data_IF_002667568356
#
_entry.id   IF_002667568356
#
_cell.length_a   1.000
_cell.length_b   1.000
_cell.length_c   1.000
_cell.angle_alpha   90.00
_cell.angle_beta   90.00
_cell.angle_gamma   90.00
#
_symmetry.space_group_name_H-M   'P 1'
#
loop_
_entity.id
_entity.type
_entity.pdbx_description
1 polymer ?
#
# COMPACT_ATOMS: atom_id res chain seq x y z
N UNK A 1 22.69 -7.19 17.28
CA UNK A 1 21.50 -6.95 16.45
C UNK A 1 21.94 -6.20 15.22
N UNK A 2 21.64 -7.59 14.11
CA UNK A 2 21.36 -6.51 12.76
C UNK A 2 20.33 -6.03 12.31
N UNK A 3 20.33 -5.42 11.52
CA UNK A 3 19.07 -4.22 11.05
C UNK A 3 18.14 -5.01 10.63
N UNK A 4 18.24 -6.00 10.25
CA UNK A 4 17.27 -6.51 9.38
C UNK A 4 16.47 -7.71 10.81
N UNK A 5 17.15 -8.21 11.61
CA UNK A 5 16.50 -8.38 13.09
C UNK A 5 16.12 -7.27 13.88
N UNK A 6 16.13 -6.83 14.26
CA UNK A 6 15.62 -5.31 14.09
C UNK A 6 14.20 -5.02 13.63
N UNK A 7 14.12 -4.75 12.15
CA UNK A 7 13.08 -4.64 11.63
C UNK A 7 12.29 -6.00 11.99
N UNK A 8 12.74 -7.32 11.64
CA UNK A 8 11.85 -8.73 11.95
C UNK A 8 11.13 -8.80 13.44
N UNK A 9 12.08 -7.93 14.37
CA UNK A 9 11.80 -7.57 16.15
C UNK A 9 10.19 -6.57 16.29
N UNK A 10 9.55 -6.29 15.20
CA UNK A 10 8.69 -4.80 15.32
C UNK A 10 7.81 -5.29 14.52
N UNK A 11 7.72 -6.53 13.50
CA UNK A 11 6.68 -6.91 13.35
C UNK A 11 5.38 -7.83 14.03
N UNK A 12 4.19 -7.52 13.84
CA UNK A 12 3.10 -8.19 15.13
C UNK A 12 2.14 -8.68 14.24
N UNK A 13 1.89 -10.10 15.08
CA UNK A 13 1.08 -11.13 13.98
C UNK A 13 -0.43 -10.13 13.87
N UNK A 14 -1.14 -9.60 13.27
CA UNK A 14 -2.57 -9.95 13.27
C UNK A 14 -3.18 -10.79 12.28
N UNK A 15 -4.45 -10.72 12.12
CA UNK A 15 -5.04 -11.52 10.96
C UNK A 15 -6.60 -10.70 10.33
N UNK A 16 -6.03 -10.81 9.32
CA UNK A 16 -7.57 -10.13 8.45
C UNK A 16 -9.08 -10.45 9.01
N UNK A 17 -9.64 -9.30 9.17
CA UNK A 17 -11.75 -9.34 9.79
C UNK A 17 -11.82 -8.58 8.44
N UNK A 18 -13.18 -9.73 8.57
CA UNK A 18 -14.21 -8.68 7.93
C UNK A 18 -14.49 -7.56 8.06
N UNK A 19 -15.16 -6.83 7.22
CA UNK A 19 -15.76 -5.47 7.22
C UNK A 19 -16.83 -5.11 6.71
N UNK A 20 -17.56 -4.18 7.55
CA UNK A 20 -18.94 -3.75 6.66
C UNK A 20 -19.02 -2.15 6.10
N UNK A 21 -19.92 -2.16 5.40
CA UNK A 21 -19.80 -0.91 4.40
C UNK A 21 -20.53 0.16 5.40
N UNK A 22 -19.55 1.58 5.65
CA UNK A 22 -19.95 2.68 5.60
C UNK A 22 -20.11 3.56 5.21
N UNK A 23 -19.54 4.89 6.00
CA UNK A 23 -19.94 5.99 5.18
C UNK A 23 -18.49 6.54 4.53
N UNK A 24 -18.40 6.78 3.42
CA UNK A 24 -17.28 7.36 3.17
C UNK A 24 -17.22 8.49 2.81
N UNK A 25 -16.03 9.61 2.87
CA UNK A 25 -16.36 10.84 2.20
C UNK A 25 -16.86 11.42 0.80
N UNK A 26 -17.83 12.28 0.90
CA UNK A 26 -18.40 12.72 -0.21
C UNK A 26 -16.87 13.14 -1.49
N UNK A 27 -17.31 12.72 -2.48
CA UNK A 27 -16.33 13.06 -3.85
C UNK A 27 -14.73 11.99 -3.72
N UNK A 28 -14.81 11.02 -2.87
CA UNK A 28 -13.31 10.25 -2.94
C UNK A 28 -14.16 8.52 -4.09
N UNK A 29 -15.27 8.42 -3.81
CA UNK A 29 -16.00 7.36 -4.02
C UNK A 29 -15.32 6.73 -5.01
N UNK A 30 -15.52 7.28 -6.24
CA UNK A 30 -14.60 6.73 -7.67
C UNK A 30 -13.30 6.49 -7.74
N UNK A 31 -12.27 7.35 -6.76
CA UNK A 31 -10.45 7.23 -6.20
C UNK A 31 -10.85 6.19 -5.68
N UNK A 32 -11.74 5.63 -4.37
CA UNK A 32 -11.53 4.60 -3.76
C UNK A 32 -11.88 2.86 -4.27
N UNK A 33 -12.96 3.00 -5.04
CA UNK A 33 -12.97 2.16 -5.80
C UNK A 33 -11.74 1.94 -6.71
N UNK A 34 -10.81 2.86 -7.22
CA UNK A 34 -9.63 2.87 -8.11
C UNK A 34 -8.49 2.32 -7.31
N UNK A 35 -8.50 2.49 -5.97
CA UNK A 35 -7.61 2.34 -4.67
C UNK A 35 -7.90 1.00 -4.65
N UNK A 36 -9.04 0.56 -4.47
CA UNK A 36 -9.74 -0.94 -4.08
C UNK A 36 -9.38 -1.71 -5.34
N UNK A 37 -9.16 -1.66 -6.53
CA UNK A 37 -8.83 -1.92 -7.73
C UNK A 37 -7.29 -2.36 -8.39
N UNK A 38 -6.41 -1.65 -7.17
CA UNK A 38 -5.04 -1.71 -7.42
C UNK A 38 -4.56 -3.12 -6.46
N UNK A 39 -5.36 -3.10 -5.43
CA UNK A 39 -5.03 -4.62 -4.21
C UNK A 39 -4.60 -5.42 -5.09
N UNK A 40 -5.20 -5.73 -6.51
CA UNK A 40 -4.14 -6.77 -7.51
C UNK A 40 -2.26 -6.83 -7.38
N UNK A 41 -2.14 -5.87 -6.91
CA UNK A 41 -0.54 -5.73 -6.97
C UNK A 41 0.34 -5.89 -5.87
N UNK A 42 -1.04 -6.72 -5.02
CA UNK A 42 -0.18 -7.20 -3.36
C UNK A 42 0.17 -8.72 -3.74
N UNK A 43 -0.49 -9.53 -4.64
CA UNK A 43 0.15 -10.66 -4.47
C UNK A 43 1.49 -10.71 -6.05
N UNK A 44 1.52 -9.41 -6.83
CA UNK A 44 2.98 -9.18 -7.89
C UNK A 44 3.84 -8.86 -6.91
N UNK A 45 3.90 -8.62 -5.30
CA UNK A 45 5.21 -7.88 -4.91
C UNK A 45 5.22 -8.97 -3.89
N UNK A 46 4.65 -9.44 -3.44
CA UNK A 46 4.92 -11.18 -2.93
C UNK A 46 5.71 -11.79 -3.69
N UNK A 47 5.52 -11.91 -5.13
CA UNK A 47 6.40 -12.61 -5.97
C UNK A 47 7.56 -12.29 -6.43
N UNK A 48 7.79 -10.72 -6.45
CA UNK A 48 8.66 -10.04 -6.49
C UNK A 48 10.20 -10.38 -5.75
N UNK A 49 9.18 -10.35 -4.66
CA UNK A 49 10.18 -10.71 -3.30
C UNK A 49 10.78 -12.29 -3.51
N UNK A 50 9.63 -13.29 -3.84
CA UNK A 50 10.08 -14.74 -3.93
C UNK A 50 11.02 -14.66 -4.86
N UNK A 51 11.23 -14.21 -5.70
CA UNK A 51 11.91 -14.09 -6.95
C UNK A 51 13.33 -13.52 -6.90
N UNK A 52 13.60 -12.38 -6.22
CA UNK A 52 14.62 -12.04 -5.88
C UNK A 52 15.40 -12.99 -4.60
N UNK A 53 14.68 -13.68 -3.79
CA UNK A 53 15.41 -14.94 -2.67
C UNK A 53 16.00 -15.65 -4.08
N UNK A 54 16.14 -15.86 -5.12
CA UNK A 54 16.22 -16.93 -5.80
C UNK A 54 17.83 -16.56 -6.72
N UNK A 55 17.95 -14.77 -6.62
CA UNK A 55 18.71 -14.17 -7.19
C UNK A 55 19.65 -13.42 -6.89
N UNK A 56 19.98 -14.15 -5.34
CA UNK A 56 21.37 -13.56 -4.46
C UNK A 56 20.94 -12.26 -3.57
N UNK A 57 20.00 -12.33 -2.47
CA UNK A 57 19.94 -11.36 -1.31
C UNK A 57 21.09 -11.74 -0.70
N UNK A 58 20.72 -10.68 0.27
CA UNK A 58 21.78 -10.82 1.44
C UNK A 58 21.16 -11.93 2.51
N UNK A 59 21.96 -12.53 3.22
CA UNK A 59 21.14 -13.71 3.77
C UNK A 59 21.12 -13.80 4.93
N UNK A 60 21.46 -12.47 5.75
CA UNK A 60 20.63 -11.89 6.92
C UNK A 60 19.22 -11.03 6.52
N UNK A 61 19.05 -10.56 5.28
CA UNK A 61 17.80 -10.35 5.26
C UNK A 61 16.68 -11.84 4.54
N UNK A 62 17.18 -12.77 4.39
CA UNK A 62 16.33 -13.83 4.00
C UNK A 62 15.03 -13.94 4.85
N UNK A 63 14.97 -14.17 5.85
CA UNK A 63 14.36 -14.54 6.99
C UNK A 63 13.32 -13.38 7.07
N UNK A 64 13.33 -12.22 6.67
CA UNK A 64 12.89 -10.96 7.03
C UNK A 64 11.83 -10.97 5.92
N UNK A 65 12.29 -11.27 4.39
CA UNK A 65 11.99 -11.20 3.15
C UNK A 65 10.35 -12.27 3.10
N UNK A 66 11.04 -13.64 3.40
CA UNK A 66 10.38 -14.52 3.21
C UNK A 66 9.10 -14.27 4.47
N UNK A 67 9.20 -13.38 6.05
CA UNK A 67 7.97 -12.91 6.50
C UNK A 67 7.65 -11.74 5.85
N UNK A 68 7.88 -11.40 4.90
CA UNK A 68 7.09 -10.04 4.59
C UNK A 68 6.11 -10.66 3.30
N UNK A 69 6.77 -11.62 2.22
CA UNK A 69 5.85 -12.22 1.36
C UNK A 69 4.87 -13.08 1.87
N UNK A 70 4.44 -13.31 3.37
CA UNK A 70 3.38 -13.74 4.13
C UNK A 70 2.63 -12.41 4.63
N UNK A 71 3.14 -11.79 4.93
CA UNK A 71 2.09 -10.57 5.00
C UNK A 71 1.16 -9.98 3.74
N UNK A 72 2.05 -10.08 2.33
CA UNK A 72 1.18 -10.02 1.42
C UNK A 72 -0.11 -10.97 1.09
N UNK A 73 -0.22 -11.70 1.80
CA UNK A 73 -1.56 -12.77 1.54
C UNK A 73 -2.08 -12.21 2.11
N UNK A 74 -1.78 -12.03 3.83
CA UNK A 74 -2.91 -10.75 4.61
C UNK A 74 -3.73 -9.72 4.31
N UNK A 75 -2.09 -8.98 3.35
CA UNK A 75 -2.68 -7.49 2.66
C UNK A 75 -4.21 -7.39 1.78
N UNK A 76 -3.84 -8.78 0.94
CA UNK A 76 -4.95 -9.07 -0.54
C UNK A 76 -5.86 -9.53 0.30
N UNK A 77 -5.73 -10.84 1.17
CA UNK A 77 -6.95 -10.87 1.96
C UNK A 77 -7.29 -9.69 2.81
N UNK A 78 -7.32 -8.60 3.03
CA UNK A 78 -8.41 -7.94 3.95
C UNK A 78 -8.53 -6.77 3.43
N UNK A 79 -7.91 -6.79 1.91
CA UNK A 79 -8.16 -5.71 0.85
C UNK A 79 -9.60 -6.32 0.12
N UNK A 80 -9.50 -7.61 -0.17
CA UNK A 80 -10.64 -8.20 -0.52
C UNK A 80 -11.54 -8.40 0.30
N UNK A 81 -11.62 -8.13 1.83
CA UNK A 81 -12.87 -8.03 2.69
C UNK A 81 -13.45 -6.73 2.51
N UNK A 82 -12.68 -5.71 2.42
CA UNK A 82 -12.99 -4.40 1.64
C UNK A 82 -14.05 -4.27 0.62
N UNK A 83 -13.47 -5.26 -0.28
CA UNK A 83 -14.03 -5.37 -1.94
C UNK A 83 -14.84 -6.08 -1.61
N UNK A 84 -15.38 -6.80 -0.80
CA UNK A 84 -16.56 -7.45 -0.93
C UNK A 84 -18.35 -6.83 0.10
N UNK A 85 -17.39 -5.63 1.23
CA UNK A 85 -18.23 -4.93 1.53
C UNK A 85 -18.54 -3.87 0.81
N UNK A 86 -17.73 -3.44 -0.05
CA UNK A 86 -18.05 -2.14 -1.09
C UNK A 86 -18.41 -2.36 -2.30
N UNK A 87 -18.19 -3.72 -2.88
CA UNK A 87 -18.16 -3.81 -4.29
C UNK A 87 -17.33 -3.46 -5.08
N UNK A 88 -17.24 -3.72 -6.59
CA UNK A 88 -16.33 -3.68 -7.25
C UNK A 88 -16.86 -2.59 -8.05
N UNK A 89 -15.81 -1.85 -8.82
CA UNK A 89 -15.91 -0.93 -10.53
C UNK A 89 -15.08 -1.88 -11.66
N UNK A 90 -16.05 -3.10 -12.33
CA UNK A 90 -15.50 -3.51 -13.47
C UNK A 90 -14.65 -3.02 -14.25
N UNK A 91 -14.79 -1.25 -14.76
CA UNK A 91 -13.84 -0.95 -15.59
C UNK A 91 -12.06 -0.88 -14.20
N UNK A 92 -12.46 -0.32 -13.88
CA UNK A 92 -11.15 0.11 -12.68
C UNK A 92 -10.52 -1.24 -12.15
N UNK A 93 -11.43 -2.40 -12.05
CA UNK A 93 -10.76 -3.95 -12.34
C UNK A 93 -9.61 -4.14 -13.26
N UNK A 94 -10.62 -4.32 -14.54
CA UNK A 94 -9.94 -4.46 -15.83
C UNK A 94 -8.62 -3.62 -16.27
N UNK A 95 -8.35 -2.34 -15.91
CA UNK A 95 -7.71 -1.52 -16.10
C UNK A 95 -6.36 -1.62 -15.17
N UNK A 96 -6.92 -1.75 -13.73
CA UNK A 96 -6.01 -2.57 -12.80
C UNK A 96 -4.47 -3.89 -12.86
N UNK A 97 -5.61 -4.57 -13.88
CA UNK A 97 -4.61 -5.86 -14.44
C UNK A 97 -4.03 -5.39 -15.52
N UNK A 98 -4.27 -4.17 -16.08
CA UNK A 98 -3.45 -3.94 -17.60
C UNK A 98 -2.11 -3.37 -16.60
N UNK A 99 -2.61 -2.50 -15.75
CA UNK A 99 -1.38 -1.83 -15.13
C UNK A 99 -0.58 -3.10 -14.19
N UNK A 100 -1.08 -3.87 -13.30
CA UNK A 100 -0.32 -4.79 -12.78
C UNK A 100 0.33 -5.99 -13.86
N UNK A 101 0.02 -6.07 -15.18
CA UNK A 101 0.71 -6.85 -15.74
C UNK A 101 1.96 -5.87 -16.63
N UNK A 102 1.67 -4.51 -16.55
CA UNK A 102 3.25 -3.93 -16.84
C UNK A 102 4.22 -3.67 -15.43
N UNK A 103 3.51 -4.05 -14.51
CA UNK A 103 4.51 -4.29 -13.23
C UNK A 103 5.26 -5.45 -13.45
N UNK A 104 4.48 -6.12 -13.44
CA UNK A 104 4.61 -7.56 -13.76
C UNK A 104 6.42 -8.22 -15.20
N UNK A 105 5.98 -7.20 -15.84
CA UNK A 105 6.50 -7.00 -17.25
C UNK A 105 8.14 -6.28 -17.17
N UNK A 106 7.84 -5.37 -16.64
CA UNK A 106 8.76 -4.14 -16.14
C UNK A 106 10.55 -4.94 -15.94
N UNK A 107 11.81 -4.46 -16.54
CA UNK A 107 12.75 -5.24 -16.48
C UNK A 107 13.78 -4.86 -15.47
N UNK A 108 13.00 -3.84 -14.66
CA UNK A 108 13.91 -3.67 -13.33
C UNK A 108 13.43 -4.36 -12.55
N UNK A 109 14.90 -5.38 -11.45
CA UNK A 109 15.45 -5.50 -10.34
C UNK A 109 14.05 -5.82 -9.50
N UNK A 110 13.32 -7.10 -9.54
CA UNK A 110 12.08 -7.43 -8.75
C UNK A 110 11.96 -6.40 -7.28
N UNK A 111 13.11 -6.71 -6.68
CA UNK A 111 12.95 -5.87 -5.49
C UNK A 111 12.68 -3.83 -5.35
N UNK A 112 13.36 -3.76 -6.52
CA UNK A 112 13.32 -2.07 -6.82
C UNK A 112 11.69 -2.14 -6.95
N UNK A 113 11.44 -2.83 -7.94
CA UNK A 113 9.42 -2.88 -7.90
C UNK A 113 9.07 -3.24 -7.31
N UNK A 114 9.13 -3.73 -6.30
CA UNK A 114 8.42 -3.77 -5.01
C UNK A 114 8.84 -2.46 -4.24
N UNK A 115 9.58 -2.17 -4.13
CA UNK A 115 9.88 -1.11 -2.83
C UNK A 115 9.51 0.22 -4.11
N UNK A 116 9.37 0.49 -5.27
CA UNK A 116 8.66 1.74 -6.01
C UNK A 116 7.58 1.67 -5.77
N UNK A 117 6.93 0.34 -5.39
CA UNK A 117 5.13 0.18 -5.33
C UNK A 117 5.02 0.38 -3.97
N UNK A 118 5.76 -0.48 -3.00
CA UNK A 118 5.59 0.28 -1.52
C UNK A 118 5.66 1.47 -0.86
N UNK A 119 6.81 2.12 -1.27
CA UNK A 119 7.00 3.39 -1.00
C UNK A 119 6.31 4.43 -1.38
N UNK A 120 5.76 4.61 -3.16
CA UNK A 120 5.14 5.66 -3.23
C UNK A 120 3.91 5.35 -4.04
N UNK A 121 3.43 4.43 -4.00
CA UNK A 121 1.95 3.82 -4.33
C UNK A 121 1.39 3.87 -3.06
N UNK A 122 1.72 2.09 -2.46
CA UNK A 122 1.16 1.99 -1.32
C UNK A 122 0.94 3.20 -0.14
N UNK A 123 2.48 3.41 0.54
CA UNK A 123 2.20 4.46 1.01
C UNK A 123 1.37 6.03 1.11
N UNK A 124 1.30 6.34 -0.03
CA UNK A 124 -0.13 7.23 -0.85
C UNK A 124 -1.57 6.46 -0.37
N UNK A 125 -2.16 5.31 -0.62
CA UNK A 125 -3.24 4.68 -1.11
C UNK A 125 -3.58 4.30 0.77
N UNK A 126 -2.70 4.15 1.78
CA UNK A 126 -3.29 3.48 3.14
C UNK A 126 -3.41 5.12 3.99
N UNK A 127 -2.90 6.10 3.73
CA UNK A 127 -3.36 7.29 4.06
C UNK A 127 -4.42 7.75 3.19
N UNK A 128 -4.69 7.53 1.95
CA UNK A 128 -6.29 8.35 1.42
C UNK A 128 -7.50 7.53 2.01
N UNK A 129 -7.16 5.53 1.83
CA UNK A 129 -8.20 5.30 2.52
C UNK A 129 -8.44 5.19 4.40
N UNK A 130 -7.05 5.84 4.88
CA UNK A 130 -7.70 6.20 6.32
C UNK A 130 -8.13 7.98 6.25
N UNK A 131 -8.08 8.85 5.03
CA UNK A 131 -8.33 10.43 5.71
C UNK A 131 -10.08 10.04 4.73
N UNK A 132 -10.19 9.11 3.79
CA UNK A 132 -11.45 9.29 2.95
C UNK A 132 -12.17 8.28 2.92
N UNK A 133 -11.77 7.07 3.05
CA UNK A 133 -12.68 5.54 3.61
C UNK A 133 -13.31 6.07 4.61
N UNK A 134 -14.24 4.89 5.18
CA UNK A 134 -14.93 4.51 6.77
C UNK A 134 -14.06 3.61 7.21
N UNK A 135 -14.68 3.01 8.41
CA UNK A 135 -13.71 2.44 9.70
C UNK A 135 -13.10 1.24 9.15
N UNK A 136 -13.41 0.28 8.54
CA UNK A 136 -12.90 -0.77 7.64
C UNK A 136 -11.99 -0.59 6.94
N UNK A 137 -12.07 0.30 6.13
CA UNK A 137 -11.08 0.99 5.21
C UNK A 137 -9.81 1.55 6.01
N UNK A 138 -10.25 2.15 7.12
CA UNK A 138 -9.27 2.78 7.87
C UNK A 138 -8.63 1.94 8.82
N UNK A 139 -9.21 0.73 9.58
CA UNK A 139 -8.34 -0.27 10.16
C UNK A 139 -7.64 -1.08 9.45
N UNK A 140 -8.57 -1.53 8.26
CA UNK A 140 -7.07 -1.94 7.58
C UNK A 140 -5.96 -1.48 6.97
N UNK A 141 -5.96 -0.39 6.41
CA UNK A 141 -5.22 0.27 6.29
C UNK A 141 -4.12 1.04 6.98
N UNK A 142 -4.47 0.88 8.21
CA UNK A 142 -3.64 0.94 9.79
C UNK A 142 -3.05 -0.54 10.13
N UNK A 143 -3.63 -1.93 10.00
CA UNK A 143 -2.89 -2.96 9.77
C UNK A 143 -1.90 -3.14 9.10
N UNK A 144 -2.11 -2.58 7.41
CA UNK A 144 -1.09 -3.02 6.46
C UNK A 144 -0.06 -2.03 6.56
N UNK A 145 -0.36 -0.61 7.27
CA UNK A 145 0.81 0.21 7.03
C UNK A 145 1.67 0.03 7.80
N UNK A 146 1.52 -0.76 9.00
CA UNK A 146 2.41 -1.43 10.10
C UNK A 146 3.84 -2.51 9.44
N UNK A 147 3.05 -3.23 8.62
CA UNK A 147 4.13 -4.63 7.60
C UNK A 147 4.56 -3.46 6.78
N UNK A 148 3.88 -2.57 5.94
CA UNK A 148 4.54 -1.75 5.09
C UNK A 148 6.05 -0.52 5.38
N UNK A 149 6.04 -0.35 6.54
CA UNK A 149 7.04 0.63 7.01
C UNK A 149 8.39 -0.40 7.28
N UNK A 150 7.91 -1.84 7.72
CA UNK A 150 9.31 -3.16 7.51
C UNK A 150 9.37 -3.41 6.23
N UNK A 151 8.43 -3.73 6.00
CA UNK A 151 8.76 -3.74 4.09
C UNK A 151 9.90 -2.94 3.55
N UNK A 152 9.51 -1.58 3.35
CA UNK A 152 9.82 -0.13 2.49
C UNK A 152 11.29 -0.40 3.29
N UNK A 153 11.23 -0.43 4.75
CA UNK A 153 12.68 -0.49 5.45
C UNK A 153 13.75 -1.91 5.32
N UNK A 154 12.81 -3.05 5.05
CA UNK A 154 13.85 -4.14 4.28
C UNK A 154 14.42 -3.81 3.16
N UNK A 155 13.37 -3.45 2.26
CA UNK A 155 13.72 -3.30 0.79
C UNK A 155 14.56 -2.12 0.49
N UNK A 156 14.37 -0.94 0.98
CA UNK A 156 16.01 0.02 1.16
C UNK A 156 17.17 -0.73 1.71
N UNK A 157 17.05 -1.47 2.70
CA UNK A 157 18.55 -1.64 2.85
C UNK A 157 19.24 -2.58 1.61
N UNK A 158 18.13 -4.12 1.59
CA UNK A 158 18.55 -4.50 0.50
C UNK A 158 18.99 -4.02 -1.00
N UNK A 159 17.97 -3.27 -1.43
CA UNK A 159 18.50 -2.29 -2.54
C UNK A 159 19.84 -1.33 -2.70
N UNK A 160 20.02 -1.18 -1.40
CA UNK A 160 21.29 -0.06 -1.08
C UNK A 160 22.10 -1.42 -1.09
N UNK A 161 22.57 -2.53 -0.29
CA UNK A 161 23.74 -3.41 -0.40
C UNK A 161 23.77 -4.01 -1.79
N UNK A 162 22.55 -4.14 -2.86
CA UNK A 162 22.70 -4.89 -4.43
C UNK A 162 23.16 -3.13 -5.19
N UNK A 163 23.33 -1.93 -4.57
CA UNK A 163 23.34 -0.99 -5.18
C UNK A 163 22.33 -1.07 -6.52
N UNK A 164 20.94 -0.84 -6.01
CA UNK A 164 19.70 -1.66 -7.25
C UNK A 164 19.43 0.29 -6.76
N UNK A 165 19.41 0.85 -8.09
CA UNK A 165 18.15 2.16 -8.33
C UNK A 165 17.07 1.68 -9.41
N UNK A 166 16.19 2.42 -9.22
CA UNK A 166 14.95 2.61 -9.89
C UNK A 166 15.26 3.51 -11.61
N UNK A 167 15.10 2.62 -12.51
CA UNK A 167 14.86 3.24 -13.72
C UNK A 167 14.02 4.19 -14.19
N UNK A 168 14.44 5.40 -15.00
CA UNK A 168 13.14 6.43 -15.53
C UNK A 168 12.45 5.79 -16.38
N UNK A 169 12.49 4.35 -16.81
CA UNK A 169 11.18 3.77 -17.38
C UNK A 169 9.99 3.27 -16.08
N UNK A 170 10.48 2.81 -14.80
CA UNK A 170 10.36 2.30 -13.48
C UNK A 170 9.27 3.39 -12.55
N UNK A 171 10.15 4.53 -13.13
CA UNK A 171 9.37 5.86 -12.33
C UNK A 171 8.16 6.44 -13.28
N UNK A 172 8.70 6.19 -14.71
CA UNK A 172 7.20 6.82 -14.68
C UNK A 172 6.08 5.62 -15.53
N UNK A 173 6.46 4.10 -15.28
CA UNK A 173 5.00 3.07 -14.64
C UNK A 173 4.28 3.58 -13.09
N UNK A 174 5.51 4.08 -11.55
CA UNK A 174 5.07 4.77 -11.00
C UNK A 174 4.30 5.91 -11.30
N UNK A 175 4.71 6.69 -11.97
CA UNK A 175 3.59 7.97 -12.15
C UNK A 175 2.58 7.68 -12.76
N UNK A 176 2.42 6.74 -13.82
CA UNK A 176 1.64 6.47 -14.69
C UNK A 176 0.40 5.83 -13.65
N UNK A 177 0.54 4.65 -12.82
CA UNK A 177 -0.29 4.64 -12.29
C UNK A 177 -0.70 5.12 -10.91
N UNK A 178 0.38 5.79 -10.58
CA UNK A 178 -0.46 7.08 -9.37
C UNK A 178 -1.61 8.20 -9.92
N UNK A 179 -0.73 8.38 -11.17
CA UNK A 179 -1.95 9.25 -11.59
C UNK A 179 -3.63 8.63 -12.24
N UNK A 180 -3.55 7.20 -12.83
CA UNK A 180 -4.62 6.60 -12.86
C UNK A 180 -5.76 6.28 -11.86
N UNK A 181 -4.60 6.04 -10.49
CA UNK A 181 -5.60 5.99 -9.63
C UNK A 181 -6.62 7.54 -8.80
N UNK A 182 -5.22 8.37 -8.70
CA UNK A 182 -5.96 9.81 -8.14
C UNK A 182 -6.96 10.70 -9.40
N UNK A 183 -7.04 10.26 -10.48
CA UNK A 183 -7.53 10.53 -11.96
C UNK A 183 -8.73 11.31 -11.41
N UNK A 184 -9.44 10.74 -10.85
CA UNK A 184 -11.22 11.29 -10.47
C UNK A 184 -10.97 12.38 -9.94
N UNK A 185 -10.14 12.57 -9.01
CA UNK A 185 -9.90 13.60 -7.82
C UNK A 185 -9.16 15.02 -8.91
N UNK A 186 -9.95 16.16 -8.37
CA UNK A 186 -9.50 17.46 -9.19
C UNK A 186 -8.71 18.41 -8.12
N UNK A 187 -8.71 19.91 -8.53
CA UNK A 187 -8.27 21.09 -7.60
C UNK A 187 -9.68 20.61 -6.88
N UNK A 188 -9.22 21.11 -5.03
CA UNK A 188 -10.25 21.02 -4.02
C UNK A 188 -9.64 21.60 -2.54
N UNK A 189 -10.42 22.11 -1.96
CA UNK A 189 -10.58 22.95 -0.82
C UNK A 189 -9.38 21.85 0.31
N UNK A 190 -10.36 20.90 0.66
CA UNK A 190 -10.13 19.72 0.84
C UNK A 190 -9.21 18.69 0.25
N UNK A 191 -7.91 19.19 1.06
CA UNK A 191 -6.41 18.50 -0.01
C UNK A 191 -6.58 17.24 0.23
N UNK A 192 -7.37 16.73 0.95
CA UNK A 192 -7.48 14.85 0.48
C UNK A 192 -8.51 14.22 -0.41
N UNK A 193 -9.18 15.30 -1.00
CA UNK A 193 -9.82 15.59 -2.71
C UNK A 193 -8.99 15.79 -3.37
N UNK A 194 -8.20 16.61 -3.02
CA UNK A 194 -6.85 17.34 -4.10
C UNK A 194 -6.04 16.36 -4.27
N UNK A 195 -6.27 15.92 -6.24
CA UNK A 195 -5.51 15.37 -6.66
C UNK A 195 -3.94 15.66 -6.72
N UNK A 196 -3.61 17.11 -6.82
CA UNK A 196 -2.68 17.46 -6.84
C UNK A 196 -1.39 16.94 -5.57
N UNK A 197 -1.91 16.95 -4.53
CA UNK A 197 -1.54 16.82 -2.76
C UNK A 197 -0.88 15.09 -2.94
N UNK A 198 -1.94 14.42 -3.72
CA UNK A 198 -1.41 12.85 -3.33
C UNK A 198 -0.38 12.75 -4.80
N UNK A 199 -0.63 13.52 -5.62
CA UNK A 199 0.68 13.09 -6.90
C UNK A 199 2.21 13.48 -6.59
N UNK A 200 2.19 14.84 -5.40
CA UNK A 200 3.24 15.51 -4.84
C UNK A 200 3.94 14.90 -3.75
N UNK A 201 3.28 13.77 -2.89
CA UNK A 201 3.28 12.77 -1.88
C UNK A 201 3.86 11.86 -2.21
N UNK A 202 3.61 10.87 -3.54
CA UNK A 202 4.28 9.85 -3.94
C UNK A 202 5.51 10.23 -4.63
N UNK A 203 5.66 11.47 -5.65
CA UNK A 203 6.48 11.93 -6.18
C UNK A 203 8.31 12.60 -5.08
N UNK A 204 7.47 12.83 -3.68
CA UNK A 204 8.55 13.25 -2.59
C UNK A 204 8.86 11.99 -1.67
N UNK A 205 7.89 10.70 -1.52
CA UNK A 205 8.56 9.64 -1.20
C UNK A 205 9.02 8.56 -1.86
N UNK A 206 8.99 8.84 -3.19
CA UNK A 206 9.96 8.62 -4.27
C UNK A 206 11.28 8.79 -4.31
N UNK A 207 11.47 10.54 -4.02
CA UNK A 207 12.99 10.85 -4.57
C UNK A 207 13.60 11.18 -3.13
N UNK A 208 12.59 11.87 -2.25
CA UNK A 208 13.15 12.19 -0.58
C UNK A 208 13.03 11.27 0.06
N UNK A 209 12.23 10.16 0.19
CA UNK A 209 11.56 9.21 1.10
C UNK A 209 11.03 9.29 2.32
N UNK A 210 10.19 10.52 1.55
CA UNK A 210 9.53 11.50 3.19
C UNK A 210 8.20 11.80 2.23
N UNK A 211 7.66 12.25 2.98
CA UNK A 211 5.99 13.34 2.95
C UNK A 211 5.45 13.77 3.79
N UNK A 212 6.27 14.96 4.47
CA UNK A 212 5.70 15.94 5.31
C UNK A 212 4.58 16.17 5.15
N UNK A 213 3.47 16.31 4.11
CA UNK A 213 2.77 16.63 4.04
C UNK A 213 1.66 15.40 4.97
N UNK A 214 2.11 14.22 4.84
CA UNK A 214 1.27 12.78 5.01
C UNK A 214 1.36 12.97 7.40
N UNK A 215 2.91 13.79 7.67
CA UNK A 215 2.86 13.97 8.81
C UNK A 215 1.26 13.98 9.87
N UNK A 216 0.49 14.33 9.48
CA UNK A 216 -0.83 14.10 10.23
C UNK A 216 -1.09 12.35 10.69
N UNK A 217 -0.84 11.96 10.01
CA UNK A 217 -0.96 10.35 10.17
C UNK A 217 -0.36 9.31 11.09
N UNK A 218 0.48 10.34 11.72
CA UNK A 218 1.46 9.88 13.20
C UNK A 218 0.24 10.26 13.90
N UNK A 219 -1.11 10.64 14.32
CA UNK A 219 -1.73 10.82 15.05
C UNK A 219 -2.93 10.08 14.92
N UNK A 220 -2.93 8.65 14.83
CA UNK A 220 -3.46 7.55 14.62
C UNK A 220 -4.72 7.56 15.76
N UNK A 221 -5.99 8.51 15.53
CA UNK A 221 -7.34 7.87 16.48
C UNK A 221 -7.34 6.80 16.45
N UNK A 222 -7.39 5.97 17.30
CA UNK A 222 -8.05 4.47 17.51
C UNK A 222 -9.79 5.21 17.71
N UNK A 223 -10.93 4.67 16.64
CA UNK A 223 -12.19 4.35 16.86
C UNK A 223 -12.80 4.05 18.03
N UNK A 224 -12.85 5.26 19.02
CA UNK A 224 -13.21 5.48 20.49
C UNK A 224 -14.92 4.06 19.93
N UNK A 225 -15.02 3.62 21.11
CA UNK A 225 -16.24 2.02 20.83
C UNK A 225 -17.52 2.56 20.16
N UNK A 226 -17.84 4.12 20.37
CA UNK A 226 -19.04 5.06 20.24
C UNK A 226 -19.09 5.72 19.00
N UNK A 227 -17.93 5.70 18.48
CA UNK A 227 -17.51 6.18 17.36
C UNK A 227 -18.15 6.03 15.82
N UNK A 228 -18.96 4.54 15.70
CA UNK A 228 -19.07 3.58 14.83
C UNK A 228 -20.19 2.66 15.52
N UNK A 229 -21.08 2.22 14.38
CA UNK A 229 -21.92 0.80 15.00
C UNK A 229 -21.01 0.00 15.20
N UNK A 230 -20.86 -0.81 16.25
CA UNK A 230 -20.71 -2.08 16.99
C UNK A 230 -20.77 -3.27 15.71
N UNK A 231 -21.83 -3.29 14.77
CA UNK A 231 -21.28 -4.03 13.51
C UNK A 231 -20.50 -3.45 12.82
N UNK A 232 -20.43 -2.67 12.62
CA UNK A 232 -19.03 -2.17 11.60
C UNK A 232 -17.76 -2.26 12.42
N UNK A 233 -17.53 -2.87 13.58
CA UNK A 233 -16.27 -2.73 14.34
C UNK A 233 -16.24 -4.78 14.20
N UNK A 234 -14.45 -5.01 13.71
CA UNK A 234 -14.11 -6.05 13.17
C UNK A 234 -14.70 -6.69 14.60
N UNK A 235 -15.37 -7.82 14.75
CA UNK A 235 -15.93 -9.29 14.79
C UNK A 235 -15.00 -10.21 15.50
N UNK A 236 -14.66 -10.09 16.08
CA UNK A 236 -13.35 -11.30 16.61
C UNK A 236 -14.64 -12.10 17.42
N UNK A 237 -14.89 -13.77 16.20
CA UNK A 237 -15.52 -14.73 16.61
C UNK A 237 -14.74 -15.73 17.70
#
# INVERSE_FOLDING_TARGET
MNPYEKLLNRKRKWTPVQVTKGKVKEGAEETLKRVLAVRCLELPVGAFVTEALEKGVPDKARKLLISNVKDEENHDKALQYVVEAHGVDEKAEREALILRDAWLQHPDHTLIKSLTAERAIFFVLLPFLRFNGDVGMRTTAMDISRDEQVHVGTSSLVTTELSLTASPSLDKLRKATINWIMQPLGNHEDKYLNKKFWLDASDRLMYEGKAPELAQTKAARVPAFFETSNENLPQYA
#
